data_IF_893110874111
#
_entry.id   IF_893110874111
#
_cell.length_a   1.000
_cell.length_b   1.000
_cell.length_c   1.000
_cell.angle_alpha   90.00
_cell.angle_beta   90.00
_cell.angle_gamma   90.00
#
_symmetry.space_group_name_H-M   'P 1'
#
loop_
_entity.id
_entity.type
_entity.pdbx_description
1 polymer ?
#
# COMPACT_ATOMS: atom_id res chain seq x y z
N UNK A 1 0.66 16.94 -4.25
CA UNK A 1 0.82 18.83 -4.52
C UNK A 1 0.07 19.60 -3.96
N UNK A 2 1.04 20.10 -3.36
CA UNK A 2 0.22 21.19 -1.96
C UNK A 2 -0.76 22.10 -2.25
N UNK A 3 -1.64 22.55 -1.69
CA UNK A 3 -2.59 23.88 -1.97
C UNK A 3 -2.29 24.39 -1.03
N UNK A 4 -0.91 25.02 -0.89
CA UNK A 4 -0.59 26.08 -0.04
C UNK A 4 -0.93 27.72 -0.01
N UNK A 5 -1.51 27.99 -1.20
CA UNK A 5 -1.60 29.35 -2.14
C UNK A 5 -2.49 30.44 -2.04
N UNK A 6 -3.52 30.06 -1.23
CA UNK A 6 -4.82 30.21 -0.79
C UNK A 6 -5.58 30.84 0.34
N UNK A 7 -4.51 30.35 1.36
CA UNK A 7 -4.58 30.67 2.63
C UNK A 7 -4.50 32.03 2.99
N UNK A 8 -3.51 32.47 2.53
CA UNK A 8 -3.03 34.20 2.90
C UNK A 8 -3.93 34.98 2.48
N UNK A 9 -4.71 35.08 1.40
CA UNK A 9 -5.65 36.11 0.97
C UNK A 9 -7.13 36.33 1.82
N UNK A 10 -7.34 35.24 1.99
CA UNK A 10 -8.37 35.15 2.87
C UNK A 10 -8.36 35.90 4.64
N UNK A 11 -6.80 36.14 5.00
CA UNK A 11 -7.00 36.70 6.02
C UNK A 11 -7.06 38.05 6.43
N UNK A 12 -6.35 38.17 5.81
CA UNK A 12 -6.15 40.04 5.29
C UNK A 12 -7.60 40.54 4.92
N UNK A 13 -8.77 39.76 3.93
CA UNK A 13 -10.01 41.09 3.61
C UNK A 13 -10.58 40.63 5.04
N UNK A 14 -10.43 39.73 5.89
CA UNK A 14 -11.37 39.90 7.12
C UNK A 14 -11.04 41.00 8.47
N UNK A 15 -9.64 41.27 7.93
CA UNK A 15 -8.97 42.27 8.72
C UNK A 15 -9.49 43.74 8.53
N UNK A 16 -9.60 43.57 7.16
CA UNK A 16 -9.84 45.14 6.46
C UNK A 16 -11.51 45.05 6.47
N UNK A 17 -12.24 44.33 6.47
CA UNK A 17 -14.08 44.40 6.96
C UNK A 17 -13.96 44.46 8.34
N UNK A 18 -13.49 44.32 8.97
CA UNK A 18 -13.61 44.50 10.59
C UNK A 18 -13.06 45.60 11.22
N UNK A 19 -11.96 46.57 10.38
CA UNK A 19 -11.33 47.80 10.91
C UNK A 19 -12.85 49.02 9.85
N UNK A 20 -13.27 48.76 8.84
CA UNK A 20 -14.38 49.60 8.64
C UNK A 20 -15.62 49.65 8.94
N UNK A 21 -16.29 48.37 9.96
CA UNK A 21 -16.91 48.22 10.36
C UNK A 21 -17.29 49.39 11.51
N UNK A 22 -16.29 49.73 12.08
CA UNK A 22 -15.92 50.32 13.48
C UNK A 22 -16.08 51.96 13.56
N UNK A 23 -15.89 52.73 12.47
CA UNK A 23 -15.70 54.20 12.14
C UNK A 23 -17.54 54.76 11.64
N UNK A 24 -18.24 53.97 11.19
CA UNK A 24 -19.82 54.45 11.48
C UNK A 24 -20.54 54.42 12.44
N UNK A 25 -20.31 54.63 13.93
CA UNK A 25 -21.13 54.42 14.98
C UNK A 25 -20.93 55.91 15.69
N UNK A 26 -21.67 57.01 15.05
CA UNK A 26 -21.80 58.26 16.39
C UNK A 26 -23.12 58.75 15.76
N UNK A 27 -24.27 58.31 17.08
CA UNK A 27 -25.33 59.12 16.79
C UNK A 27 -25.85 60.20 18.05
N UNK A 28 -25.65 61.37 17.52
CA UNK A 28 -26.01 62.24 18.57
C UNK A 28 -27.79 61.96 19.50
N UNK A 29 -27.70 62.22 20.73
CA UNK A 29 -28.89 61.79 21.02
C UNK A 29 -29.65 63.01 21.13
N UNK A 30 -31.63 62.38 20.76
CA UNK A 30 -33.07 63.16 21.68
C UNK A 30 -33.43 62.26 21.96
N UNK A 31 -34.08 62.24 23.17
CA UNK A 31 -34.97 61.41 23.78
C UNK A 31 -36.36 61.31 23.72
N UNK A 32 -37.01 61.52 22.93
CA UNK A 32 -38.62 61.34 22.80
C UNK A 32 -39.19 60.34 21.97
N UNK A 33 -38.36 59.77 21.01
CA UNK A 33 -38.59 59.18 19.48
C UNK A 33 -38.42 58.02 20.03
N UNK A 34 -37.96 57.16 21.31
CA UNK A 34 -37.18 56.20 21.59
C UNK A 34 -38.53 54.76 21.42
N UNK A 35 -39.73 55.29 21.61
CA UNK A 35 -40.38 54.10 21.96
C UNK A 35 -41.24 53.41 20.20
N UNK A 36 -41.87 54.17 19.78
CA UNK A 36 -41.90 54.00 18.37
C UNK A 36 -41.02 53.53 17.58
N UNK A 37 -39.83 54.35 17.08
CA UNK A 37 -38.50 54.28 16.35
C UNK A 37 -37.88 52.86 16.48
N UNK A 38 -37.60 52.35 18.10
CA UNK A 38 -37.37 51.39 18.68
C UNK A 38 -38.02 50.03 18.37
N UNK A 39 -39.31 49.94 18.44
CA UNK A 39 -39.67 49.04 17.79
C UNK A 39 -40.41 48.83 16.61
N UNK A 40 -40.02 49.97 15.68
CA UNK A 40 -40.00 49.56 14.31
C UNK A 40 -38.46 49.24 13.64
N UNK A 41 -37.54 49.76 14.60
CA UNK A 41 -36.21 49.56 14.21
C UNK A 41 -36.09 47.72 14.26
N UNK A 42 -36.74 47.58 15.71
CA UNK A 42 -35.93 46.25 16.19
C UNK A 42 -37.14 44.98 15.06
N UNK A 43 -38.02 45.46 14.66
CA UNK A 43 -39.13 44.43 13.51
C UNK A 43 -38.54 45.06 12.11
N UNK A 44 -37.50 46.15 12.11
CA UNK A 44 -37.09 46.04 10.68
C UNK A 44 -35.97 45.26 11.00
N UNK A 45 -34.98 45.25 11.94
CA UNK A 45 -34.14 44.35 11.99
C UNK A 45 -33.94 43.11 12.50
N UNK A 46 -35.43 42.60 12.94
CA UNK A 46 -35.65 41.04 13.21
C UNK A 46 -36.03 40.38 11.40
N UNK A 47 -36.96 41.38 10.75
CA UNK A 47 -37.26 40.69 9.30
C UNK A 47 -35.64 40.95 8.85
N UNK A 48 -34.93 41.78 8.56
CA UNK A 48 -33.63 41.78 8.19
C UNK A 48 -32.77 40.57 8.45
N UNK A 49 -32.96 40.25 10.05
CA UNK A 49 -32.18 38.80 9.83
C UNK A 49 -32.79 37.49 9.62
N UNK A 50 -34.17 37.47 10.05
CA UNK A 50 -34.85 36.43 9.43
C UNK A 50 -35.00 36.30 7.61
N UNK A 51 -34.73 37.43 7.31
CA UNK A 51 -34.59 37.29 5.61
C UNK A 51 -32.59 36.40 5.49
N UNK A 52 -31.96 36.54 5.92
CA UNK A 52 -30.66 36.85 5.93
C UNK A 52 -30.34 34.93 6.52
N UNK A 53 -31.44 34.98 7.87
CA UNK A 53 -30.96 33.31 8.44
C UNK A 53 -31.92 32.30 7.10
N UNK A 54 -32.78 32.89 6.63
CA UNK A 54 -33.73 32.16 5.22
C UNK A 54 -32.27 31.76 4.26
N UNK A 55 -31.51 32.52 3.97
CA UNK A 55 -30.99 32.52 3.49
C UNK A 55 -29.28 31.93 3.35
N UNK A 56 -28.92 31.76 5.03
CA UNK A 56 -28.11 31.10 5.27
C UNK A 56 -28.07 29.85 5.74
N UNK A 57 -29.82 29.40 5.91
CA UNK A 57 -30.07 28.33 6.14
C UNK A 57 -29.87 26.67 5.85
N UNK A 58 -29.71 26.89 4.43
CA UNK A 58 -29.27 25.94 2.87
C UNK A 58 -27.98 26.05 3.41
N UNK A 59 -27.22 26.97 3.75
CA UNK A 59 -25.22 26.43 2.88
C UNK A 59 -25.03 25.99 4.73
N UNK A 60 -25.76 26.28 5.96
CA UNK A 60 -25.68 25.37 7.32
C UNK A 60 -25.93 24.15 7.11
N UNK A 61 -27.04 23.73 6.59
CA UNK A 61 -27.76 22.28 6.69
C UNK A 61 -26.67 21.52 5.39
N UNK A 62 -26.04 22.41 3.92
CA UNK A 62 -25.45 21.49 3.76
C UNK A 62 -24.03 21.36 4.24
N UNK A 63 -23.77 22.63 4.82
CA UNK A 63 -22.03 22.06 6.08
C UNK A 63 -22.46 21.21 6.77
N UNK A 64 -23.54 21.07 7.16
CA UNK A 64 -23.81 19.75 8.24
C UNK A 64 -23.94 18.49 7.49
N UNK A 65 -24.08 18.23 6.38
CA UNK A 65 -24.50 17.32 5.26
C UNK A 65 -22.80 16.79 4.97
N UNK A 66 -22.14 18.04 4.57
CA UNK A 66 -20.41 17.39 4.04
C UNK A 66 -19.80 17.00 5.19
N UNK A 67 -20.17 17.75 6.65
CA UNK A 67 -19.20 17.43 7.89
C UNK A 67 -19.54 15.84 8.29
N UNK A 68 -20.61 15.48 8.29
CA UNK A 68 -21.42 14.42 8.39
C UNK A 68 -20.55 12.87 7.35
N UNK A 69 -20.78 13.36 6.34
CA UNK A 69 -20.18 12.69 4.73
C UNK A 69 -18.50 12.64 5.05
N UNK A 70 -17.64 13.70 5.72
CA UNK A 70 -16.37 13.51 5.25
C UNK A 70 -15.52 12.90 6.69
N UNK A 71 -16.53 12.81 7.73
CA UNK A 71 -16.46 12.19 9.00
C UNK A 71 -16.53 10.64 8.66
N UNK A 72 -17.31 10.19 7.77
CA UNK A 72 -17.74 8.97 7.56
C UNK A 72 -16.69 8.07 7.10
N UNK A 73 -16.24 9.18 5.74
CA UNK A 73 -15.43 8.83 4.73
C UNK A 73 -13.57 8.38 5.71
N UNK A 74 -12.93 10.02 6.94
CA UNK A 74 -11.91 9.66 7.07
C UNK A 74 -12.43 8.53 8.24
N UNK A 75 -13.53 8.11 8.90
CA UNK A 75 -13.62 6.73 9.81
C UNK A 75 -13.46 5.43 8.90
N UNK A 76 -13.46 5.59 7.40
CA UNK A 76 -13.74 4.46 6.74
C UNK A 76 -12.34 4.69 6.28
N UNK A 77 -11.24 5.14 6.22
CA UNK A 77 -10.02 5.50 5.32
C UNK A 77 -9.07 4.97 7.00
N UNK A 78 -9.52 5.76 7.91
CA UNK A 78 -8.79 5.17 8.93
C UNK A 78 -9.36 3.94 9.54
N UNK A 79 -9.94 3.18 9.52
CA UNK A 79 -10.61 1.55 9.62
C UNK A 79 -9.65 1.16 8.61
N UNK A 80 -9.34 0.94 7.18
CA UNK A 80 -8.39 1.06 5.91
C UNK A 80 -7.08 0.43 6.15
N UNK A 81 -6.80 2.05 6.93
CA UNK A 81 -5.14 2.42 7.02
C UNK A 81 -5.15 1.32 8.44
N UNK A 82 -6.13 0.88 9.50
CA UNK A 82 -5.69 0.20 10.83
C UNK A 82 -5.27 -1.41 10.30
N UNK A 83 -6.40 -1.81 9.70
CA UNK A 83 -6.20 -3.25 8.97
C UNK A 83 -4.88 -3.52 8.41
N UNK A 84 -4.64 -2.62 7.31
CA UNK A 84 -3.23 -2.85 6.36
C UNK A 84 -2.27 -2.37 7.24
N UNK A 85 -2.17 -1.63 8.05
CA UNK A 85 -1.00 -1.39 9.26
C UNK A 85 -0.69 -2.98 10.32
N UNK A 86 -1.86 -3.53 10.64
CA UNK A 86 -1.77 -4.49 11.43
C UNK A 86 -1.08 -6.09 10.53
N UNK A 87 -1.35 -5.84 9.15
CA UNK A 87 -1.07 -6.95 8.49
C UNK A 87 0.68 -6.47 7.92
N UNK A 88 0.73 -5.44 7.64
CA UNK A 88 2.09 -5.27 7.53
C UNK A 88 2.89 -5.22 8.50
N UNK A 89 2.15 -5.34 10.18
CA UNK A 89 3.17 -5.57 11.13
C UNK A 89 3.47 -7.12 11.51
N UNK A 90 1.99 -7.77 10.96
CA UNK A 90 2.47 -9.60 10.79
C UNK A 90 3.54 -9.80 9.67
N UNK A 91 3.11 -9.36 8.54
CA UNK A 91 4.12 -9.52 7.34
C UNK A 91 5.41 -9.15 7.98
N UNK A 92 6.17 -7.84 8.57
CA UNK A 92 7.54 -7.95 8.75
C UNK A 92 8.18 -8.80 10.33
N UNK A 93 6.51 -9.75 10.95
CA UNK A 93 6.97 -9.92 12.04
C UNK A 93 7.41 -11.60 11.62
N UNK A 94 6.53 -11.96 10.37
CA UNK A 94 7.38 -13.21 9.61
C UNK A 94 8.37 -13.08 8.98
N UNK A 95 8.56 -12.27 8.25
CA UNK A 95 10.09 -11.67 8.00
C UNK A 95 11.49 -11.45 8.69
N UNK A 96 10.85 -11.09 9.78
CA UNK A 96 12.15 -10.88 11.07
C UNK A 96 12.45 -12.41 11.71
N UNK A 97 11.12 -13.24 11.69
CA UNK A 97 11.21 -14.38 12.17
C UNK A 97 12.11 -15.83 11.12
N UNK A 98 12.07 -15.32 10.03
CA UNK A 98 12.26 -16.49 8.44
C UNK A 98 13.92 -15.56 9.35
N UNK A 99 14.41 -14.29 8.89
CA UNK A 99 15.90 -13.83 8.78
C UNK A 99 16.57 -14.66 10.39
N UNK A 100 16.00 -14.28 11.54
CA UNK A 100 16.25 -15.38 12.78
C UNK A 100 16.95 -16.68 12.33
N UNK A 101 16.29 -17.52 12.08
CA UNK A 101 15.93 -18.58 11.21
C UNK A 101 17.02 -19.17 10.61
N UNK A 102 17.59 -18.12 9.70
CA UNK A 102 18.38 -17.87 8.33
C UNK A 102 19.40 -18.07 9.25
N UNK A 103 19.49 -16.98 10.11
CA UNK A 103 20.97 -16.36 11.01
C UNK A 103 21.19 -18.04 11.91
N UNK A 104 20.41 -18.48 12.53
CA UNK A 104 21.05 -19.70 13.58
C UNK A 104 21.33 -20.67 12.47
N UNK A 105 20.78 -20.76 11.13
CA UNK A 105 20.96 -22.07 10.18
C UNK A 105 22.60 -21.62 9.78
N UNK A 106 22.88 -20.19 9.54
CA UNK A 106 24.12 -20.09 8.91
C UNK A 106 25.31 -19.91 10.60
N UNK A 107 24.71 -19.67 11.77
CA UNK A 107 25.71 -19.73 13.11
C UNK A 107 26.26 -21.02 12.97
N UNK A 108 25.20 -22.02 13.00
CA UNK A 108 25.74 -23.39 12.91
C UNK A 108 26.57 -24.14 12.12
N UNK A 109 26.38 -23.75 10.49
CA UNK A 109 27.09 -24.32 9.63
C UNK A 109 28.42 -23.72 10.20
N UNK A 110 28.95 -22.54 10.13
CA UNK A 110 29.91 -21.50 10.35
C UNK A 110 30.73 -22.35 11.61
N UNK A 111 29.97 -22.38 12.33
CA UNK A 111 30.37 -23.50 13.73
C UNK A 111 30.82 -24.67 13.80
N UNK A 112 30.64 -25.53 12.61
CA UNK A 112 30.80 -27.13 12.13
C UNK A 112 31.76 -27.11 11.94
N UNK A 113 32.76 -27.84 12.36
CA UNK A 113 34.28 -28.56 12.44
C UNK A 113 33.91 -29.03 11.36
N UNK A 114 35.19 -29.09 10.36
CA UNK A 114 35.63 -29.71 9.27
C UNK A 114 36.95 -30.53 10.33
N UNK A 115 36.70 -32.23 10.20
CA UNK A 115 37.73 -32.85 10.73
C UNK A 115 39.14 -32.77 9.51
N UNK A 116 40.33 -33.13 9.95
CA UNK A 116 41.22 -32.98 9.08
C UNK A 116 41.98 -34.56 8.84
N UNK A 117 42.17 -35.14 7.81
CA UNK A 117 42.67 -36.25 7.55
C UNK A 117 43.51 -36.96 8.27
N UNK A 118 44.26 -36.75 9.26
CA UNK A 118 44.76 -36.82 10.44
C UNK A 118 44.19 -37.07 11.65
N UNK A 119 43.18 -36.96 11.60
CA UNK A 119 42.48 -36.99 13.15
C UNK A 119 41.64 -38.61 13.29
N UNK A 120 41.87 -38.84 14.19
CA UNK A 120 41.77 -40.40 14.55
C UNK A 120 40.15 -41.03 14.78
N UNK A 121 39.56 -39.95 14.68
CA UNK A 121 38.14 -39.85 14.62
C UNK A 121 37.36 -39.74 13.56
N UNK A 122 38.63 -39.19 12.64
CA UNK A 122 38.04 -38.73 10.91
C UNK A 122 36.16 -39.18 10.40
N UNK A 123 36.67 -40.58 10.37
CA UNK A 123 35.51 -41.27 9.66
C UNK A 123 34.18 -40.55 10.65
N UNK A 124 34.17 -40.95 11.71
CA UNK A 124 32.50 -40.52 12.24
C UNK A 124 32.53 -38.83 11.86
N UNK A 125 34.01 -38.14 12.50
CA UNK A 125 33.49 -36.37 12.07
C UNK A 125 33.29 -36.02 10.92
N UNK A 126 33.62 -36.60 10.04
CA UNK A 126 33.28 -36.47 8.60
C UNK A 126 31.61 -36.52 8.05
N UNK A 127 31.07 -37.87 8.90
CA UNK A 127 29.91 -38.19 8.89
C UNK A 127 28.76 -37.34 9.46
N UNK A 128 29.29 -36.82 10.97
CA UNK A 128 28.41 -35.57 10.97
C UNK A 128 28.95 -34.49 10.81
N UNK A 129 29.81 -33.79 10.43
CA UNK A 129 29.87 -32.56 9.68
C UNK A 129 28.74 -33.07 8.21
N UNK A 130 28.96 -33.72 7.74
CA UNK A 130 28.28 -33.88 6.61
C UNK A 130 26.65 -33.62 6.55
N UNK A 131 26.46 -34.48 7.56
CA UNK A 131 24.76 -34.33 8.20
C UNK A 131 24.77 -33.25 8.42
N UNK A 132 25.12 -32.47 9.01
CA UNK A 132 25.08 -30.96 9.82
C UNK A 132 24.70 -30.12 8.60
N UNK A 133 25.59 -30.39 7.41
CA UNK A 133 25.38 -29.28 6.35
C UNK A 133 24.35 -29.79 5.14
N UNK A 134 23.58 -31.15 5.15
CA UNK A 134 22.81 -31.41 4.56
C UNK A 134 21.56 -31.05 5.46
N UNK A 135 21.59 -31.83 6.96
CA UNK A 135 20.28 -30.58 7.48
C UNK A 135 20.14 -29.28 7.31
N UNK A 136 21.33 -28.34 7.17
CA UNK A 136 21.30 -27.01 6.85
C UNK A 136 21.16 -27.07 5.65
N UNK A 137 21.22 -27.34 4.78
CA UNK A 137 20.25 -27.65 3.46
C UNK A 137 19.00 -27.60 3.33
N UNK A 138 18.55 -28.40 4.10
CA UNK A 138 16.85 -28.97 3.99
C UNK A 138 16.37 -27.57 5.14
N UNK A 139 17.12 -27.50 5.68
CA UNK A 139 16.66 -26.33 7.04
C UNK A 139 15.97 -25.03 5.87
N UNK A 140 17.24 -24.55 5.07
CA UNK A 140 17.51 -23.28 4.31
C UNK A 140 15.97 -23.18 3.28
N UNK A 141 16.11 -24.62 2.25
CA UNK A 141 14.81 -24.80 1.57
C UNK A 141 13.68 -24.49 2.33
N UNK A 142 13.41 -25.13 3.43
CA UNK A 142 11.98 -24.86 4.13
C UNK A 142 12.25 -23.29 4.39
N UNK A 143 13.35 -23.06 5.38
CA UNK A 143 12.96 -21.34 5.43
C UNK A 143 12.68 -20.45 4.06
N UNK A 144 12.78 -20.65 3.22
CA UNK A 144 13.05 -19.96 1.99
C UNK A 144 11.80 -20.14 1.36
N UNK A 145 11.16 -21.80 1.27
CA UNK A 145 9.73 -22.24 0.61
C UNK A 145 8.41 -22.13 1.60
N UNK A 146 8.34 -21.27 2.24
CA UNK A 146 7.33 -20.44 2.83
C UNK A 146 6.96 -19.16 2.26
N UNK A 147 5.62 -18.56 2.45
CA UNK A 147 5.37 -18.34 0.81
C UNK A 147 5.81 -16.38 0.96
N UNK A 148 5.75 -16.71 -0.42
CA UNK A 148 5.50 -15.52 -1.19
C UNK A 148 3.74 -14.60 -1.36
N UNK A 149 3.03 -14.87 -0.27
CA UNK A 149 2.61 -14.28 0.28
C UNK A 149 2.43 -12.64 0.31
N UNK A 150 3.42 -12.52 0.38
CA UNK A 150 4.10 -10.69 0.25
C UNK A 150 3.94 -9.77 -0.95
N UNK A 151 4.34 -10.84 -1.82
CA UNK A 151 4.43 -9.82 -3.02
C UNK A 151 3.50 -10.08 -3.95
N UNK A 152 2.37 -10.17 -3.93
CA UNK A 152 1.35 -10.20 -4.61
C UNK A 152 0.46 -8.68 -4.09
N UNK A 153 -0.05 -8.75 -2.94
CA UNK A 153 -0.22 -7.32 -1.65
C UNK A 153 0.69 -5.94 -2.87
N UNK A 154 1.52 -5.55 -3.12
CA UNK A 154 2.25 -4.73 -3.54
C UNK A 154 2.14 -4.31 -4.89
N UNK A 155 2.16 -5.63 -5.82
CA UNK A 155 1.59 -5.41 -7.28
C UNK A 155 0.29 -4.82 -7.46
N UNK A 156 -0.37 -4.93 -6.67
CA UNK A 156 -1.78 -5.08 -6.97
C UNK A 156 -2.55 -3.47 -6.86
N UNK A 157 -1.84 -2.57 -6.38
CA UNK A 157 -2.45 -1.80 -6.05
C UNK A 157 -2.55 -0.36 -7.26
N UNK A 158 -1.39 -0.74 -8.32
CA UNK A 158 -1.63 -0.22 -9.38
C UNK A 158 -2.38 -0.82 -11.05
N UNK A 159 -3.04 -2.06 -10.23
CA UNK A 159 -3.93 -2.55 -11.16
C UNK A 159 -5.21 -2.08 -11.02
N UNK A 160 -5.91 -0.85 -11.10
CA UNK A 160 -6.98 -0.02 -11.20
C UNK A 160 -7.41 -0.88 -12.38
N UNK A 161 -8.43 -1.42 -12.71
CA UNK A 161 -9.36 -1.82 -13.74
C UNK A 161 -8.94 -2.57 -14.74
N UNK A 162 -8.00 -3.70 -14.77
CA UNK A 162 -7.71 -4.42 -16.04
C UNK A 162 -8.72 -5.55 -16.04
N UNK A 163 -9.83 -5.11 -16.57
CA UNK A 163 -11.15 -6.17 -16.84
C UNK A 163 -10.07 -7.24 -17.72
N UNK A 164 -9.92 -8.76 -17.26
CA UNK A 164 -9.74 -9.99 -17.94
C UNK A 164 -10.21 -10.02 -19.21
N UNK A 165 -11.19 -9.18 -19.55
CA UNK A 165 -11.69 -9.56 -21.19
C UNK A 165 -10.88 -8.27 -22.43
N UNK A 166 -9.97 -7.90 -21.73
CA UNK A 166 -9.13 -6.81 -22.56
C UNK A 166 -7.98 -7.16 -22.63
N UNK A 167 -7.46 -8.41 -22.00
CA UNK A 167 -5.87 -9.20 -22.57
C UNK A 167 -5.88 -8.99 -23.86
N UNK A 168 -5.35 -8.71 -24.70
CA UNK A 168 -5.19 -9.08 -26.41
C UNK A 168 -4.89 -10.67 -26.47
N UNK A 169 -5.35 -11.65 -26.76
CA UNK A 169 -5.09 -13.10 -26.99
C UNK A 169 -3.59 -13.45 -26.79
N UNK A 170 -3.11 -12.82 -28.26
CA UNK A 170 -1.42 -12.08 -28.45
C UNK A 170 -0.58 -12.14 -27.38
N UNK A 171 -1.11 -11.67 -26.53
CA UNK A 171 0.03 -11.28 -24.92
C UNK A 171 -0.05 -12.65 -23.94
N UNK A 172 -1.15 -13.00 -24.00
CA UNK A 172 -1.21 -14.55 -23.31
C UNK A 172 -0.54 -15.78 -23.65
N UNK A 173 -0.64 -15.55 -25.38
CA UNK A 173 0.09 -16.76 -25.96
C UNK A 173 2.03 -16.22 -25.79
N UNK A 174 2.06 -15.19 -26.10
CA UNK A 174 3.58 -14.87 -25.87
C UNK A 174 4.08 -15.20 -24.38
N UNK A 175 2.88 -14.65 -23.80
CA UNK A 175 4.37 -14.77 -22.09
C UNK A 175 3.44 -16.14 -21.82
N UNK A 176 3.04 -17.38 -22.25
CA UNK A 176 2.66 -18.39 -21.86
C UNK A 176 3.67 -19.39 -22.74
N UNK A 177 4.25 -18.69 -24.14
CA UNK A 177 5.35 -19.49 -24.99
C UNK A 177 6.54 -19.13 -24.26
N UNK A 178 6.71 -17.74 -23.86
CA UNK A 178 8.00 -17.27 -22.75
C UNK A 178 8.32 -18.53 -22.40
N UNK A 179 7.26 -18.70 -21.24
CA UNK A 179 7.09 -19.72 -19.91
C UNK A 179 7.40 -21.05 -20.24
N UNK A 180 6.90 -21.77 -21.39
CA UNK A 180 7.03 -23.11 -22.14
C UNK A 180 8.33 -22.76 -23.02
N UNK A 181 8.81 -21.92 -23.42
CA UNK A 181 10.12 -21.72 -24.21
C UNK A 181 11.28 -23.05 -24.00
N UNK A 182 12.04 -22.72 -22.38
CA UNK A 182 12.89 -23.63 -22.45
C UNK A 182 12.63 -24.89 -22.23
N UNK A 183 11.07 -25.38 -21.78
CA UNK A 183 10.84 -27.08 -21.51
C UNK A 183 10.71 -27.49 -22.90
N UNK A 184 9.99 -26.50 -24.00
CA UNK A 184 9.69 -27.39 -25.41
C UNK A 184 11.34 -27.09 -25.95
N UNK A 185 12.44 -26.45 -25.56
CA UNK A 185 13.78 -26.77 -26.49
C UNK A 185 14.42 -27.55 -25.73
N UNK A 186 14.53 -27.84 -24.63
CA UNK A 186 14.89 -29.30 -23.98
C UNK A 186 14.68 -30.54 -24.57
N UNK A 187 13.03 -30.62 -24.54
CA UNK A 187 12.11 -32.05 -25.20
C UNK A 187 12.93 -31.99 -27.04
N UNK A 188 12.94 -30.57 -27.81
CA UNK A 188 13.13 -30.60 -28.79
C UNK A 188 15.16 -31.11 -29.20
N UNK A 189 15.53 -30.62 -28.45
CA UNK A 189 16.85 -31.37 -28.77
C UNK A 189 17.26 -33.02 -27.92
N UNK A 190 16.87 -32.85 -27.01
CA UNK A 190 16.42 -34.80 -26.56
C UNK A 190 16.15 -35.25 -27.34
N UNK A 191 14.61 -34.78 -28.40
CA UNK A 191 14.56 -36.32 -29.51
C UNK A 191 15.66 -35.90 -30.89
N UNK A 192 15.81 -34.65 -31.09
CA UNK A 192 17.03 -34.39 -32.35
C UNK A 192 18.37 -35.55 -31.93
N UNK A 193 18.68 -35.77 -30.52
CA UNK A 193 20.24 -36.48 -29.84
C UNK A 193 19.66 -37.72 -30.31
N UNK A 194 18.33 -38.37 -29.65
CA UNK A 194 17.78 -39.19 -29.86
C UNK A 194 18.00 -39.94 -31.46
N UNK A 195 17.20 -39.05 -32.46
CA UNK A 195 17.25 -39.22 -33.80
C UNK A 195 18.58 -39.52 -34.65
N UNK A 196 19.35 -38.76 -33.71
CA UNK A 196 20.96 -38.65 -34.74
C UNK A 196 21.78 -39.58 -34.29
N UNK A 197 21.51 -39.88 -32.94
CA UNK A 197 21.75 -41.00 -32.16
C UNK A 197 21.27 -42.68 -33.07
N UNK A 198 20.47 -42.55 -33.42
CA UNK A 198 19.59 -43.93 -33.77
C UNK A 198 20.30 -44.11 -35.49
N UNK A 199 20.30 -42.80 -36.55
CA UNK A 199 21.02 -42.82 -37.72
C UNK A 199 22.65 -42.93 -37.25
N UNK A 200 23.23 -42.49 -36.67
CA UNK A 200 24.39 -42.87 -36.55
C UNK A 200 24.76 -44.33 -35.81
N UNK A 201 23.58 -44.94 -35.43
CA UNK A 201 24.25 -46.56 -35.26
C UNK A 201 23.50 -47.34 -36.23
N UNK A 202 22.48 -46.93 -37.00
CA UNK A 202 22.00 -47.76 -37.88
C UNK A 202 23.44 -47.68 -39.19
N UNK A 203 23.85 -46.55 -39.19
CA UNK A 203 24.94 -46.34 -40.09
C UNK A 203 26.07 -47.29 -39.96
N UNK A 204 26.40 -47.42 -38.45
CA UNK A 204 27.28 -48.41 -38.13
C UNK A 204 27.32 -49.91 -37.95
N UNK A 205 26.03 -50.17 -37.96
CA UNK A 205 25.15 -51.52 -38.34
C UNK A 205 24.87 -52.45 -39.56
N UNK A 206 25.31 -51.24 -40.63
CA UNK A 206 25.37 -51.45 -42.33
C UNK A 206 26.63 -51.71 -42.75
#
# INVERSE_FOLDING_TARGET
MFVSGSLHSISGQISEASARMHQHNQPQSSPEAKNAAQEQRSQATEVDNAARNALLKPRYEELLRTKRDLIGQLNEAEAKSSAEQTRLERSAADCAQTLAELRAILARLESCRIPELSDSDFHPALNEALRTFENGRIELIRATALPSEHTAGTAVQTAAKMDLADIPAGTLFKKGFAFFLPLILTILFSAFFLALSFIIAWKVAL
#
